data_IF_165273418062
#
_entry.id   IF_165273418062
#
_cell.length_a   1.000
_cell.length_b   1.000
_cell.length_c   1.000
_cell.angle_alpha   90.00
_cell.angle_beta   90.00
_cell.angle_gamma   90.00
#
_symmetry.space_group_name_H-M   'P 1'
#
loop_
_entity.id
_entity.type
_entity.pdbx_description
1 polymer ?
#
# COMPACT_ATOMS: atom_id res chain seq x y z
N UNK A 1 23.33 -7.57 -5.51
CA UNK A 1 22.95 -9.31 -5.82
C UNK A 1 21.50 -9.20 -6.06
N UNK A 2 21.08 -9.53 -6.90
CA UNK A 2 19.70 -9.97 -7.57
C UNK A 2 19.48 -11.12 -6.94
N UNK A 3 18.58 -11.17 -6.07
CA UNK A 3 18.21 -12.89 -5.37
C UNK A 3 16.92 -12.71 -6.06
N UNK A 4 16.90 -13.96 -6.99
CA UNK A 4 15.62 -14.04 -7.67
C UNK A 4 14.95 -14.66 -6.78
N UNK A 5 14.61 -14.22 -5.50
CA UNK A 5 13.60 -14.64 -4.76
C UNK A 5 12.30 -15.10 -4.68
N UNK A 6 11.76 -14.39 -5.83
CA UNK A 6 10.23 -14.71 -5.53
C UNK A 6 9.58 -16.00 -5.52
N UNK A 7 10.95 -17.29 -5.81
CA UNK A 7 10.12 -18.44 -5.54
C UNK A 7 10.94 -19.23 -4.32
N UNK A 8 11.41 -18.50 -3.52
CA UNK A 8 12.23 -19.36 -2.20
C UNK A 8 11.03 -19.89 -1.11
N UNK A 9 10.65 -20.93 -0.91
CA UNK A 9 9.24 -21.21 0.23
C UNK A 9 9.15 -20.36 1.19
N UNK A 10 9.98 -19.99 2.20
CA UNK A 10 9.61 -19.06 2.98
C UNK A 10 9.12 -18.00 2.29
N UNK A 11 9.67 -17.22 0.92
CA UNK A 11 8.55 -16.00 0.89
C UNK A 11 7.68 -16.29 0.32
N UNK A 12 7.33 -17.59 -0.45
CA UNK A 12 5.87 -17.92 -0.76
C UNK A 12 4.51 -17.81 0.40
N UNK A 13 5.27 -18.57 1.32
CA UNK A 13 4.91 -19.07 2.51
C UNK A 13 4.17 -17.22 3.28
N UNK A 14 5.68 -16.31 3.51
CA UNK A 14 5.59 -14.97 3.75
C UNK A 14 4.08 -14.48 3.32
N UNK A 15 3.67 -14.23 1.66
CA UNK A 15 3.03 -14.30 0.16
C UNK A 15 1.82 -14.38 0.78
N UNK A 16 1.73 -15.61 1.29
CA UNK A 16 0.40 -16.37 1.35
C UNK A 16 -0.51 -15.47 2.77
N UNK A 17 0.27 -15.51 4.09
CA UNK A 17 0.00 -15.33 4.83
C UNK A 17 -0.20 -14.08 4.96
N UNK A 18 0.23 -12.96 4.63
CA UNK A 18 0.03 -11.63 4.13
C UNK A 18 -1.22 -11.58 3.02
N UNK A 19 -1.33 -12.49 1.59
CA UNK A 19 -2.40 -12.24 1.20
C UNK A 19 -3.67 -12.69 2.14
N UNK A 20 -3.69 -13.78 3.18
CA UNK A 20 -4.93 -13.99 3.85
C UNK A 20 -5.17 -12.74 5.24
N UNK A 21 -4.65 -12.25 5.60
CA UNK A 21 -4.62 -11.24 6.45
C UNK A 21 -5.30 -9.89 5.56
N UNK A 22 -5.02 -9.93 4.39
CA UNK A 22 -6.20 -9.08 3.36
C UNK A 22 -7.21 -9.15 3.55
N UNK A 23 -7.24 -10.66 2.59
CA UNK A 23 -8.54 -11.03 2.19
C UNK A 23 -9.67 -11.20 3.51
N UNK A 24 -9.12 -11.15 4.78
CA UNK A 24 -10.09 -10.63 5.96
C UNK A 24 -10.72 -9.19 5.76
N UNK A 25 -9.88 -8.39 5.73
CA UNK A 25 -10.11 -6.84 5.30
C UNK A 25 -11.19 -6.74 3.89
N UNK A 26 -11.17 -7.45 2.95
CA UNK A 26 -11.90 -7.14 2.12
C UNK A 26 -13.07 -7.82 2.53
N UNK A 27 -13.55 -8.58 3.16
CA UNK A 27 -14.68 -9.36 4.07
C UNK A 27 -15.56 -7.73 4.93
N UNK A 28 -14.44 -7.39 5.67
CA UNK A 28 -15.18 -6.14 6.56
C UNK A 28 -15.28 -4.92 5.38
N UNK A 29 -14.86 -5.09 4.19
CA UNK A 29 -15.17 -3.61 3.67
C UNK A 29 -16.91 -4.49 2.87
N UNK A 30 -17.59 -5.29 3.21
CA UNK A 30 -18.68 -5.38 2.54
C UNK A 30 -19.47 -4.42 3.62
N UNK A 31 -19.16 -4.11 5.18
CA UNK A 31 -20.12 -3.20 5.61
C UNK A 31 -19.73 -1.51 5.15
N UNK A 32 -21.25 -0.60 5.17
CA UNK A 32 -21.17 0.58 4.91
C UNK A 32 -20.15 1.45 5.75
N UNK A 33 -20.73 0.79 7.12
CA UNK A 33 -19.85 1.71 7.79
C UNK A 33 -18.25 2.51 7.94
N UNK A 34 -17.70 1.21 7.72
CA UNK A 34 -16.36 0.49 7.33
C UNK A 34 -15.72 1.21 5.95
N UNK A 35 -16.56 1.06 5.63
CA UNK A 35 -16.37 1.66 3.82
C UNK A 35 -16.31 3.24 3.92
N UNK A 36 -17.21 3.62 4.52
CA UNK A 36 -16.76 5.30 4.88
C UNK A 36 -15.95 5.52 6.24
N UNK A 37 -15.62 5.30 6.65
CA UNK A 37 -14.61 5.17 7.88
C UNK A 37 -13.38 5.59 7.16
N UNK A 38 -12.74 4.23 6.20
CA UNK A 38 -11.53 4.32 5.19
C UNK A 38 -12.00 5.07 4.37
N UNK A 39 -12.77 5.82 3.89
CA UNK A 39 -12.91 6.70 2.71
C UNK A 39 -12.36 8.23 3.29
N UNK A 40 -13.26 8.34 4.49
CA UNK A 40 -12.86 9.79 4.94
C UNK A 40 -10.50 9.88 5.23
N UNK A 41 -10.56 8.69 5.79
CA UNK A 41 -9.09 8.64 6.56
C UNK A 41 -8.32 8.70 4.83
N UNK A 42 -8.71 7.64 3.85
CA UNK A 42 -8.11 8.21 2.86
C UNK A 42 -7.62 9.58 2.16
N UNK A 43 -9.20 10.51 1.96
CA UNK A 43 -9.44 11.47 1.89
C UNK A 43 -8.48 12.70 2.50
N UNK A 44 -7.91 12.43 3.80
CA UNK A 44 -6.81 13.11 4.64
C UNK A 44 -5.74 13.01 4.54
N UNK A 45 -5.31 11.86 4.05
CA UNK A 45 -3.75 11.24 4.22
C UNK A 45 -3.55 11.05 2.61
N UNK A 46 -4.10 11.34 1.70
CA UNK A 46 -3.32 11.40 0.05
C UNK A 46 -2.86 12.29 -0.39
N UNK A 47 -1.34 12.01 -0.81
CA UNK A 47 -0.77 13.29 -1.58
C UNK A 47 -1.18 14.17 -2.66
N UNK A 48 -1.05 15.13 -2.79
CA UNK A 48 -2.19 16.34 -3.98
C UNK A 48 -2.03 15.79 -5.05
N UNK A 49 -0.74 15.03 -5.47
CA UNK A 49 -0.78 14.63 -6.85
C UNK A 49 -1.15 13.25 -7.26
N UNK A 50 -1.80 12.21 -6.19
CA UNK A 50 -2.10 10.83 -6.93
C UNK A 50 -4.31 10.91 -6.12
N UNK A 51 -4.42 12.53 -5.92
CA UNK A 51 -5.64 12.41 -5.09
C UNK A 51 -6.88 12.00 -6.29
N UNK A 52 -6.80 12.55 -7.62
CA UNK A 52 -7.92 12.84 -8.99
C UNK A 52 -8.10 11.32 -8.84
N UNK A 53 -6.90 10.33 -9.21
CA UNK A 53 -7.04 8.23 -9.29
C UNK A 53 -7.72 7.84 -8.03
N UNK A 54 -7.66 8.35 -6.73
CA UNK A 54 -7.88 7.53 -5.96
C UNK A 54 -9.50 7.86 -5.64
N UNK A 55 -9.87 9.42 -5.69
CA UNK A 55 -11.09 10.11 -5.27
C UNK A 55 -12.59 9.30 -6.01
N UNK A 56 -12.48 8.93 -7.30
CA UNK A 56 -13.45 7.92 -8.11
C UNK A 56 -13.86 7.10 -7.86
N UNK A 57 -12.47 6.18 -6.89
CA UNK A 57 -12.79 5.07 -6.23
C UNK A 57 -13.64 5.26 -4.74
N UNK A 58 -13.25 5.83 -3.97
CA UNK A 58 -13.66 6.34 -2.44
C UNK A 58 -15.16 7.49 -2.81
N UNK A 59 -15.37 7.71 -4.11
CA UNK A 59 -16.77 7.96 -4.42
C UNK A 59 -18.00 7.21 -4.71
N UNK A 60 -17.07 5.94 -5.66
CA UNK A 60 -18.01 4.77 -5.67
C UNK A 60 -18.02 4.21 -4.14
N UNK A 61 -17.07 3.95 -3.57
CA UNK A 61 -17.16 3.20 -1.89
C UNK A 61 -18.57 3.67 -1.47
N UNK A 62 -18.71 5.28 -1.31
CA UNK A 62 -19.27 6.03 -0.14
C UNK A 62 -20.97 5.70 -1.08
N UNK A 63 -21.15 5.24 -2.35
CA UNK A 63 -22.37 5.00 -3.35
C UNK A 63 -23.26 3.61 -2.53
N UNK A 64 -22.73 2.96 -2.20
CA UNK A 64 -23.02 1.59 -1.91
C UNK A 64 -23.70 2.37 -0.09
N UNK A 65 -24.91 2.40 0.09
CA UNK A 65 -25.24 2.38 1.39
C UNK A 65 -25.81 1.11 1.99
N UNK A 66 -26.06 -0.03 1.31
CA UNK A 66 -26.08 -1.44 1.63
C UNK A 66 -25.06 -2.24 1.85
N UNK A 67 -25.47 -3.35 2.31
CA UNK A 67 -23.85 -4.32 2.70
C UNK A 67 -23.72 -4.86 1.14
N UNK A 68 -22.48 -5.26 1.29
CA UNK A 68 -22.06 -5.75 -0.50
C UNK A 68 -22.46 -7.07 -0.05
N UNK A 69 -22.64 -8.26 -1.35
CA UNK A 69 -22.41 -9.42 -0.85
C UNK A 69 -21.19 -10.31 -0.81
N UNK A 70 -20.86 -11.16 -0.22
CA UNK A 70 -20.03 -11.79 -0.29
C UNK A 70 -19.34 -12.48 -1.93
N UNK A 71 -20.71 -12.50 -2.93
CA UNK A 71 -20.53 -13.00 -4.20
C UNK A 71 -19.79 -11.80 -5.11
N UNK A 72 -20.24 -10.72 -4.65
CA UNK A 72 -19.41 -9.41 -4.90
C UNK A 72 -17.85 -9.44 -4.60
N UNK A 73 -17.05 -10.46 -4.06
CA UNK A 73 -15.90 -10.05 -3.45
C UNK A 73 -14.77 -9.75 -4.48
N UNK A 74 -15.05 -9.83 -6.15
CA UNK A 74 -13.82 -8.82 -6.76
C UNK A 74 -14.35 -7.67 -6.79
N UNK A 75 -15.00 -7.09 -6.50
CA UNK A 75 -15.17 -5.33 -6.11
C UNK A 75 -14.55 -5.36 -4.87
N UNK A 76 -14.83 -5.98 -3.79
CA UNK A 76 -14.27 -5.73 -2.49
C UNK A 76 -12.65 -6.09 -2.84
N UNK A 77 -11.66 -6.88 -3.18
CA UNK A 77 -10.72 -6.68 -3.42
C UNK A 77 -10.49 -5.75 -4.49
N UNK A 78 -10.48 -5.41 -5.42
CA UNK A 78 -10.48 -4.46 -6.23
C UNK A 78 -10.64 -3.15 -5.11
N UNK A 79 -11.32 -3.10 -4.74
CA UNK A 79 -11.76 -1.57 -3.99
C UNK A 79 -10.23 -1.54 -2.53
N UNK A 80 -10.43 -2.86 -1.90
CA UNK A 80 -9.09 -2.95 -0.82
C UNK A 80 -8.04 -2.87 -1.42
N UNK A 81 -7.32 -3.38 -2.98
CA UNK A 81 -6.01 -2.63 -3.12
C UNK A 81 -6.17 -1.26 -3.46
N UNK A 82 -7.06 -0.97 -4.34
CA UNK A 82 -6.61 0.69 -4.54
C UNK A 82 -6.35 1.57 -3.07
N UNK A 83 -7.10 1.28 -2.27
CA UNK A 83 -7.04 1.91 -0.89
C UNK A 83 -5.68 1.30 0.06
N UNK A 84 -5.60 0.24 -0.12
CA UNK A 84 -4.37 -0.29 0.15
C UNK A 84 -2.76 1.23 -0.70
N UNK A 85 -2.87 0.62 -2.07
CA UNK A 85 -2.14 1.64 -2.63
C UNK A 85 -2.00 2.76 -2.67
N UNK A 86 -2.54 3.45 -1.93
CA UNK A 86 -3.11 4.77 -1.82
C UNK A 86 -2.40 5.23 -0.47
N UNK A 87 -2.76 4.18 0.44
CA UNK A 87 -1.97 4.18 1.84
C UNK A 87 -0.78 4.07 1.83
N UNK A 88 0.09 3.41 1.01
CA UNK A 88 1.67 2.88 0.71
C UNK A 88 1.97 3.57 -0.05
N UNK A 89 1.68 4.67 -1.07
CA UNK A 89 2.31 5.69 -1.57
C UNK A 89 2.35 6.80 -0.85
N UNK A 90 1.26 7.59 -0.32
CA UNK A 90 0.95 8.59 1.00
C UNK A 90 1.90 8.15 2.20
N UNK A 91 2.23 6.96 2.97
CA UNK A 91 3.49 6.43 3.82
C UNK A 91 4.50 6.68 3.44
N UNK A 92 5.10 6.39 2.21
CA UNK A 92 6.03 6.28 1.53
C UNK A 92 6.68 8.03 1.46
N UNK A 93 5.94 8.13 1.28
CA UNK A 93 5.94 9.92 0.22
C UNK A 93 6.67 10.94 1.51
N UNK A 94 5.42 10.41 2.78
CA UNK A 94 5.78 11.18 4.17
C UNK A 94 6.71 10.86 4.43
N UNK A 95 7.20 9.51 4.43
CA UNK A 95 8.23 9.18 5.04
C UNK A 95 9.63 9.77 3.88
N UNK A 96 10.03 9.60 2.86
CA UNK A 96 10.75 10.32 1.98
C UNK A 96 10.96 12.05 2.51
N UNK A 97 9.87 12.13 2.41
CA UNK A 97 9.92 13.93 2.79
C UNK A 97 10.51 14.10 4.35
N UNK A 98 10.09 13.40 5.21
CA UNK A 98 10.15 13.91 6.33
C UNK A 98 12.23 13.43 6.99
N UNK A 99 12.82 13.21 5.24
CA UNK A 99 13.77 12.55 5.44
C UNK A 99 14.59 13.93 4.26
N UNK A 100 14.03 14.59 3.79
CA UNK A 100 14.79 15.32 2.95
C UNK A 100 15.21 16.44 2.97
N UNK A 101 15.11 16.65 3.98
CA UNK A 101 15.50 18.44 4.43
C UNK A 101 17.09 18.13 4.96
N UNK A 102 16.99 16.54 5.83
CA UNK A 102 18.95 16.49 5.83
C UNK A 102 19.67 15.77 4.91
N UNK A 103 19.55 16.14 3.68
CA UNK A 103 20.68 16.05 2.32
C UNK A 103 21.83 16.32 2.75
N UNK A 104 22.54 15.70 3.33
CA UNK A 104 23.99 16.07 3.57
C UNK A 104 24.54 15.06 4.70
N UNK A 105 24.00 14.97 5.78
CA UNK A 105 24.32 14.16 6.81
C UNK A 105 23.90 12.66 7.46
N UNK A 106 23.12 11.99 6.44
CA UNK A 106 22.41 10.81 6.54
C UNK A 106 23.20 9.73 6.41
N UNK A 107 23.34 8.61 7.24
CA UNK A 107 24.44 7.80 7.49
C UNK A 107 24.15 6.64 5.66
N UNK A 108 25.29 5.97 5.82
CA UNK A 108 25.03 5.11 4.53
C UNK A 108 24.16 4.24 4.30
N UNK A 109 23.85 3.48 5.32
CA UNK A 109 22.00 2.75 5.48
C UNK A 109 21.14 3.57 4.95
N UNK A 110 20.97 4.65 5.62
CA UNK A 110 20.17 5.86 5.81
C UNK A 110 19.83 6.24 4.11
N UNK A 111 20.86 6.46 3.81
CA UNK A 111 20.94 6.52 1.95
C UNK A 111 20.01 5.15 0.93
N UNK A 112 20.44 3.64 1.58
CA UNK A 112 20.26 3.22 1.18
C UNK A 112 18.76 2.86 1.35
N UNK A 113 18.32 2.80 2.25
CA UNK A 113 16.99 2.46 2.94
C UNK A 113 16.13 3.47 2.01
N UNK A 114 16.11 4.56 1.99
CA UNK A 114 15.53 5.67 0.90
C UNK A 114 15.84 5.70 -0.19
N UNK A 115 16.69 5.45 -0.83
CA UNK A 115 16.69 4.88 -2.11
C UNK A 115 15.46 3.80 -2.75
N UNK A 116 15.72 2.96 -2.01
CA UNK A 116 15.12 1.10 -1.97
C UNK A 116 13.51 2.22 -1.84
N UNK A 117 13.34 2.64 -0.71
CA UNK A 117 11.52 3.52 -0.78
C UNK A 117 11.36 4.00 -2.06
N UNK A 118 12.43 4.86 -2.94
CA UNK A 118 12.06 5.54 -4.18
C UNK A 118 11.67 4.57 -4.63
N UNK A 119 12.82 3.58 -5.50
CA UNK A 119 12.51 2.59 -6.40
C UNK A 119 10.92 1.90 -5.87
N UNK A 120 10.65 1.56 -4.72
CA UNK A 120 9.28 0.77 -4.57
C UNK A 120 8.35 2.20 -4.76
N UNK A 121 8.36 2.54 -4.46
CA UNK A 121 7.44 4.08 -4.92
C UNK A 121 7.29 4.33 -6.41
N UNK A 122 8.47 3.92 -7.34
CA UNK A 122 8.14 4.30 -8.71
C UNK A 122 7.68 2.98 -9.20
N UNK A 123 7.54 1.81 -8.68
CA UNK A 123 7.70 0.72 -8.73
C UNK A 123 5.80 0.62 -8.60
N UNK A 124 4.90 1.17 -7.59
CA UNK A 124 4.06 0.95 -7.19
C UNK A 124 3.13 2.30 -8.42
N UNK A 125 3.85 3.51 -8.56
CA UNK A 125 3.70 4.44 -9.79
C UNK A 125 3.10 3.85 -10.95
N UNK A 126 3.96 2.80 -11.41
CA UNK A 126 4.53 2.73 -13.13
C UNK A 126 3.55 1.11 -13.07
N UNK A 127 2.65 0.15 -12.41
CA UNK A 127 2.03 -0.41 -12.35
C UNK A 127 0.91 -0.27 -11.06
N UNK A 128 0.27 0.78 -11.70
CA UNK A 128 -1.17 0.87 -11.08
C UNK A 128 -2.24 0.11 -11.58
N UNK A 129 -3.26 -0.29 -10.12
CA UNK A 129 -4.40 -1.51 -10.09
C UNK A 129 -5.01 -1.05 -11.54
N UNK A 130 -5.06 -1.92 -12.78
CA UNK A 130 -6.25 -1.19 -13.73
C UNK A 130 -7.20 -0.88 -13.72
N UNK A 131 -8.08 0.16 -14.44
CA UNK A 131 -9.35 0.32 -14.63
C UNK A 131 -10.37 -0.79 -14.25
N UNK A 132 -11.20 -0.91 -13.87
CA UNK A 132 -12.23 -1.94 -13.49
C UNK A 132 -11.12 -3.87 -13.73
N UNK A 133 -10.44 -3.95 -13.05
CA UNK A 133 -9.69 -5.48 -13.10
C UNK A 133 -10.31 -6.45 -13.24
N UNK A 134 -10.59 -7.73 -13.33
CA UNK A 134 -10.77 -8.81 -13.62
C UNK A 134 -10.18 -9.65 -12.06
N UNK A 135 -11.18 -10.77 -11.25
CA UNK A 135 -10.70 -10.98 -10.04
C UNK A 135 -9.36 -11.61 -10.42
N UNK A 136 -9.17 -11.81 -10.72
CA UNK A 136 -7.57 -13.08 -11.56
C UNK A 136 -6.48 -11.54 -11.47
N UNK A 137 -6.94 -10.49 -12.21
CA UNK A 137 -5.73 -9.40 -12.04
C UNK A 137 -5.79 -8.83 -10.70
N UNK A 138 -7.07 -8.91 -10.26
CA UNK A 138 -6.96 -8.16 -8.44
C UNK A 138 -5.99 -8.87 -7.63
N UNK A 139 -6.12 -10.60 -7.78
CA UNK A 139 -5.33 -11.39 -7.05
C UNK A 139 -3.98 -11.59 -7.54
N UNK A 140 -3.79 -11.29 -8.57
CA UNK A 140 -2.30 -11.01 -9.07
C UNK A 140 -1.53 -9.82 -8.49
N UNK A 141 -2.34 -8.44 -8.21
CA UNK A 141 -2.04 -7.42 -8.22
C UNK A 141 -1.81 -8.03 -7.00
N UNK A 142 -2.95 -8.38 -5.55
CA UNK A 142 -2.17 -8.14 -4.52
C UNK A 142 -1.21 -8.70 -4.53
N UNK A 143 -0.88 -10.34 -4.89
CA UNK A 143 0.21 -10.93 -4.75
C UNK A 143 1.43 -10.79 -4.71
N UNK A 144 1.67 -9.90 -5.65
CA UNK A 144 2.61 -8.94 -6.37
C UNK A 144 2.90 -7.38 -5.18
N UNK A 145 1.61 -6.63 -4.91
CA UNK A 145 2.00 -5.72 -4.18
C UNK A 145 1.76 -5.64 -2.55
N UNK A 146 1.67 -6.90 -2.00
CA UNK A 146 1.38 -7.24 -0.59
C UNK A 146 2.88 -7.44 -0.65
N UNK A 147 3.79 -8.13 -0.73
CA UNK A 147 5.15 -8.26 -0.52
C UNK A 147 6.16 -6.52 -0.74
N UNK A 148 5.84 -6.17 -1.80
CA UNK A 148 6.30 -4.39 -2.24
C UNK A 148 5.70 -3.39 -0.70
N UNK A 149 4.42 -3.55 -0.27
CA UNK A 149 3.98 -2.81 1.15
C UNK A 149 4.37 -3.34 2.10
N UNK A 150 4.57 -4.44 2.05
CA UNK A 150 5.22 -5.06 3.75
C UNK A 150 6.79 -4.70 3.38
N UNK A 151 7.59 -4.68 2.39
CA UNK A 151 8.84 -4.05 2.54
C UNK A 151 8.72 -2.79 2.88
N UNK A 152 8.16 -2.01 2.25
CA UNK A 152 8.76 -0.50 2.62
C UNK A 152 7.69 0.16 3.75
N UNK A 153 6.94 -0.69 4.59
CA UNK A 153 6.97 -0.81 6.21
C UNK A 153 7.97 -1.34 6.71
N UNK A 154 8.74 -1.99 6.84
CA UNK A 154 9.74 -2.09 7.39
C UNK A 154 10.93 -1.22 6.99
N UNK A 155 10.80 -0.99 5.98
CA UNK A 155 12.30 0.67 5.77
C UNK A 155 11.72 1.77 6.56
N UNK A 156 10.23 1.77 6.18
CA UNK A 156 10.23 3.02 7.01
C UNK A 156 10.34 3.04 8.50
N UNK A 157 9.54 2.08 9.17
CA UNK A 157 9.86 1.62 10.59
C UNK A 157 11.69 1.66 11.25
N UNK A 158 12.57 1.17 9.73
CA UNK A 158 13.71 0.98 10.01
C UNK A 158 14.27 2.53 10.20
N UNK A 159 13.70 3.57 9.36
CA UNK A 159 14.36 4.68 9.09
C UNK A 159 14.16 5.80 10.15
N UNK A 160 12.73 5.90 10.82
CA UNK A 160 11.91 6.34 11.87
C UNK A 160 12.91 5.77 13.27
N UNK A 161 13.16 4.50 13.27
CA UNK A 161 14.14 3.92 14.03
C UNK A 161 15.74 4.75 14.11
N UNK A 162 15.79 5.31 13.18
CA UNK A 162 17.29 5.30 13.10
C UNK A 162 17.04 7.17 13.63
N UNK A 163 15.89 8.10 13.10
CA UNK A 163 16.06 9.17 13.25
C UNK A 163 15.72 9.16 14.83
N UNK A 164 14.79 8.80 15.53
CA UNK A 164 14.17 8.00 16.96
C UNK A 164 15.50 8.40 18.14
N UNK A 165 16.69 7.32 17.01
CA UNK A 165 18.39 7.36 18.18
C UNK A 165 19.11 8.63 17.84
N UNK A 166 18.54 9.55 16.79
CA UNK A 166 19.86 11.22 16.82
C UNK A 166 18.85 11.79 17.42
N UNK A 167 17.75 11.98 17.94
CA UNK A 167 16.73 13.15 18.93
C UNK A 167 17.04 12.40 20.34
N UNK A 168 17.40 11.81 20.64
CA UNK A 168 17.76 10.85 22.04
C UNK A 168 19.35 11.33 22.58
#
# INVERSE_FOLDING_TARGET
MQLNDAWHPFEIGRRLRLFWEESKVDMDLRFPETRRRLAIELRFNLPAGDRSRFIQVIERFQRAKRSISFLDWGLLIEWNERRRQAECLSQIVHSLSSHSEEVGLGSELERRLQNRLEEILQSIRQEPLRQNPSLFESIRFRWKFVALRDEALYLRDRLHHIESRRSA
#
